data_IF_102774795971
#
_entry.id   IF_102774795971
#
_cell.length_a   1.000
_cell.length_b   1.000
_cell.length_c   1.000
_cell.angle_alpha   90.00
_cell.angle_beta   90.00
_cell.angle_gamma   90.00
#
_symmetry.space_group_name_H-M   'P 1'
#
loop_
_entity.id
_entity.type
_entity.pdbx_description
1 polymer ?
#
# COMPACT_ATOMS: atom_id res chain seq x y z
N UNK A 1 -43.45 -48.35 -6.37
CA UNK A 1 -42.86 -48.45 -5.47
C UNK A 1 -41.63 -47.67 -5.54
N UNK A 2 -41.41 -46.35 -5.80
CA UNK A 2 -40.41 -45.78 -5.72
C UNK A 2 -39.61 -45.20 -4.31
N UNK A 3 -37.98 -45.78 -4.68
CA UNK A 3 -37.24 -45.67 -3.60
C UNK A 3 -36.91 -44.11 -3.83
N UNK A 4 -36.99 -42.76 -3.12
CA UNK A 4 -36.56 -41.36 -3.77
C UNK A 4 -34.92 -41.57 -2.61
N UNK A 5 -34.10 -41.72 -2.84
CA UNK A 5 -32.41 -40.95 -2.35
C UNK A 5 -33.00 -39.82 -2.23
N UNK A 6 -32.61 -39.01 -1.02
CA UNK A 6 -32.29 -37.92 -0.82
C UNK A 6 -31.32 -37.31 -1.21
N UNK A 7 -30.91 -36.47 -2.04
CA UNK A 7 -30.05 -35.57 -2.45
C UNK A 7 -29.37 -34.45 -1.07
N UNK A 8 -28.23 -35.03 -0.71
CA UNK A 8 -27.22 -34.04 0.16
C UNK A 8 -27.00 -32.67 -0.50
N UNK A 9 -27.83 -31.82 0.41
CA UNK A 9 -26.90 -30.70 -0.15
C UNK A 9 -25.74 -30.36 0.05
N UNK A 10 -24.92 -30.47 -0.74
CA UNK A 10 -23.22 -29.73 -0.62
C UNK A 10 -23.59 -28.29 -0.34
N UNK A 11 -23.89 -27.67 1.05
CA UNK A 11 -23.27 -26.14 1.48
C UNK A 11 -22.05 -26.01 1.21
N UNK A 12 -21.31 -25.29 -0.39
CA UNK A 12 -20.65 -24.81 -0.84
C UNK A 12 -20.18 -23.75 0.30
N UNK A 13 -18.90 -24.00 0.86
CA UNK A 13 -18.54 -22.87 2.16
C UNK A 13 -17.82 -21.91 1.10
N UNK A 14 -18.91 -20.88 1.45
CA UNK A 14 -18.45 -19.37 0.68
C UNK A 14 -17.49 -18.68 1.66
N UNK A 15 -16.23 -19.12 2.19
CA UNK A 15 -15.15 -18.24 2.38
C UNK A 15 -14.95 -16.71 1.79
N UNK A 16 -15.79 -15.96 2.31
CA UNK A 16 -15.57 -14.48 1.54
C UNK A 16 -13.93 -14.02 1.99
N UNK A 17 -13.19 -14.09 1.46
CA UNK A 17 -11.78 -13.81 0.85
C UNK A 17 -12.43 -12.20 0.37
N UNK A 18 -12.16 -11.23 1.34
CA UNK A 18 -11.97 -9.87 0.39
C UNK A 18 -10.76 -9.73 0.16
N UNK A 19 -10.86 -9.88 -1.12
CA UNK A 19 -9.41 -9.68 -1.90
C UNK A 19 -9.81 -7.94 -2.79
N UNK A 20 -8.65 -6.97 -2.67
CA UNK A 20 -8.74 -6.04 -3.22
C UNK A 20 -8.97 -4.21 -2.67
N UNK A 21 -8.29 -3.40 -2.89
CA UNK A 21 -8.55 -2.14 -2.57
C UNK A 21 -9.39 -1.46 -3.43
N UNK A 22 -10.19 -1.78 -4.40
CA UNK A 22 -11.28 -1.50 -4.43
C UNK A 22 -12.34 -1.99 -3.99
N UNK A 23 -12.88 -2.11 -3.03
CA UNK A 23 -13.78 -3.41 -2.43
C UNK A 23 -14.77 -2.84 -2.93
N UNK A 24 -15.71 -3.44 -3.68
CA UNK A 24 -17.34 -3.41 -4.52
C UNK A 24 -17.53 -4.69 -3.09
N UNK A 25 -18.72 -3.54 -2.78
CA UNK A 25 -19.19 -4.24 -1.57
C UNK A 25 -20.56 -4.68 -2.13
N UNK A 26 -20.42 -6.45 -1.91
CA UNK A 26 -21.91 -7.19 -2.22
C UNK A 26 -22.04 -8.33 -0.87
N UNK A 27 -22.84 -7.70 -0.54
CA UNK A 27 -24.40 -7.71 0.36
C UNK A 27 -23.75 -8.98 1.28
N UNK A 28 -24.57 -9.01 2.67
CA UNK A 28 -24.52 -8.97 4.07
C UNK A 28 -25.00 -11.00 4.45
N UNK A 29 -24.55 -11.15 5.81
CA UNK A 29 -25.74 -12.05 6.04
C UNK A 29 -24.84 -12.45 7.63
N UNK A 30 -25.53 -12.26 8.98
CA UNK A 30 -24.94 -12.65 10.04
C UNK A 30 -25.95 -14.17 10.56
N UNK A 31 -24.93 -14.86 11.40
CA UNK A 31 -25.85 -14.97 12.88
C UNK A 31 -24.01 -15.03 13.78
N UNK A 32 -24.22 -15.23 14.70
CA UNK A 32 -24.50 -15.13 16.31
C UNK A 32 -24.41 -16.21 17.04
N UNK A 33 -23.70 -15.61 18.37
CA UNK A 33 -23.65 -16.22 20.34
C UNK A 33 -22.52 -16.91 20.79
N UNK A 34 -21.38 -16.89 21.00
CA UNK A 34 -21.11 -17.26 22.73
C UNK A 34 -21.74 -18.55 22.98
N UNK A 35 -21.08 -19.00 24.72
CA UNK A 35 -19.61 -18.86 25.40
C UNK A 35 -19.17 -19.83 26.08
N UNK A 36 -17.74 -19.62 26.43
CA UNK A 36 -17.37 -20.55 27.58
C UNK A 36 -16.02 -19.92 28.38
N UNK A 37 -16.10 -19.96 29.56
CA UNK A 37 -14.88 -19.73 30.65
C UNK A 37 -13.79 -19.90 30.89
N UNK A 38 -12.66 -19.59 31.51
CA UNK A 38 -11.73 -19.31 32.10
C UNK A 38 -11.17 -20.63 32.85
N UNK A 39 -9.77 -20.71 33.28
CA UNK A 39 -8.87 -19.95 33.92
C UNK A 39 -7.48 -20.01 33.60
N UNK A 40 -6.65 -18.93 34.31
CA UNK A 40 -5.47 -18.75 34.29
C UNK A 40 -4.69 -19.28 35.64
N UNK A 41 -3.11 -19.82 35.41
CA UNK A 41 -2.45 -19.94 36.43
C UNK A 41 -1.15 -19.60 36.04
N UNK A 42 -0.46 -18.58 37.38
CA UNK A 42 0.52 -18.00 37.20
C UNK A 42 1.97 -19.20 37.45
N UNK A 43 3.19 -18.38 36.86
CA UNK A 43 4.31 -18.29 37.85
C UNK A 43 5.76 -18.56 37.00
N UNK A 44 6.58 -17.07 37.32
CA UNK A 44 7.97 -16.63 37.95
C UNK A 44 9.37 -17.39 36.87
N UNK A 45 9.99 -17.49 36.32
CA UNK A 45 11.15 -15.98 36.61
C UNK A 45 12.49 -16.96 36.82
N UNK A 46 13.24 -16.16 36.39
CA UNK A 46 14.65 -16.65 36.80
C UNK A 46 15.68 -16.73 35.16
N UNK A 47 16.65 -15.71 35.36
CA UNK A 47 17.45 -15.32 34.29
C UNK A 47 18.81 -16.07 34.36
N UNK A 48 20.01 -15.73 33.56
CA UNK A 48 20.66 -14.22 33.92
C UNK A 48 21.36 -13.95 32.21
N UNK A 49 21.55 -12.57 32.21
CA UNK A 49 22.76 -11.99 31.62
C UNK A 49 23.92 -12.86 31.18
N UNK A 50 24.12 -12.94 30.22
CA UNK A 50 25.94 -12.92 29.68
C UNK A 50 26.28 -11.73 28.57
N UNK A 51 27.22 -10.83 29.15
CA UNK A 51 27.65 -10.04 28.18
C UNK A 51 28.61 -10.90 27.69
N UNK A 52 28.91 -10.58 26.18
CA UNK A 52 30.10 -10.67 25.28
C UNK A 52 30.14 -9.36 24.73
N UNK A 53 31.60 -9.09 25.01
CA UNK A 53 32.49 -7.84 23.94
C UNK A 53 33.10 -8.73 22.55
N UNK A 54 32.84 -7.79 22.06
CA UNK A 54 33.56 -7.11 20.69
C UNK A 54 34.41 -8.50 20.26
N UNK A 55 34.58 -7.86 18.69
CA UNK A 55 35.83 -7.78 18.04
C UNK A 55 35.38 -6.95 16.59
N UNK A 56 36.30 -6.88 15.76
CA UNK A 56 36.16 -5.15 15.36
C UNK A 56 36.76 -5.52 13.30
N UNK A 57 36.14 -5.46 12.43
CA UNK A 57 36.70 -5.04 11.45
C UNK A 57 35.46 -4.27 10.70
N UNK A 58 35.42 -2.69 10.24
CA UNK A 58 34.76 -2.25 8.91
C UNK A 58 35.17 -0.81 8.80
N UNK A 59 35.48 -0.53 7.42
CA UNK A 59 36.59 0.79 6.85
C UNK A 59 35.58 1.50 7.77
N UNK A 60 36.57 2.75 7.64
CA UNK A 60 36.06 4.17 8.56
C UNK A 60 35.71 4.86 6.78
N UNK A 61 34.24 5.01 6.69
CA UNK A 61 33.78 5.80 5.52
C UNK A 61 33.18 7.27 6.52
N UNK A 62 33.62 8.70 5.69
CA UNK A 62 33.53 9.36 6.60
C UNK A 62 32.01 10.07 6.99
N UNK A 63 32.14 10.16 8.60
CA UNK A 63 30.83 10.82 8.87
C UNK A 63 31.22 12.39 9.20
N UNK A 64 30.70 12.71 7.95
CA UNK A 64 30.30 13.89 8.45
C UNK A 64 28.84 14.02 8.28
N UNK A 65 28.54 14.95 9.56
CA UNK A 65 26.77 14.93 9.77
C UNK A 65 26.40 15.66 8.88
N UNK A 66 26.17 15.14 7.56
CA UNK A 66 25.44 15.55 6.42
C UNK A 66 23.62 15.31 7.08
N UNK A 67 23.05 16.64 6.80
CA UNK A 67 21.52 16.26 7.37
C UNK A 67 20.75 16.90 5.89
N UNK A 68 19.96 16.24 5.34
CA UNK A 68 18.82 16.23 4.15
C UNK A 68 17.23 16.42 4.86
N UNK A 69 16.74 18.00 4.14
CA UNK A 69 15.31 18.16 4.38
C UNK A 69 14.89 17.78 3.30
N UNK A 70 14.10 16.77 3.09
CA UNK A 70 12.81 15.44 2.15
C UNK A 70 11.71 16.79 2.29
N UNK A 71 11.32 16.76 0.99
CA UNK A 71 10.08 17.73 1.06
C UNK A 71 9.40 17.61 -0.65
N UNK A 72 8.51 17.68 -0.85
CA UNK A 72 7.68 17.64 -1.57
C UNK A 72 7.88 19.25 -2.65
N UNK A 73 7.92 18.71 -4.06
CA UNK A 73 8.27 20.04 -4.56
C UNK A 73 7.57 19.83 -6.30
N UNK A 74 6.16 19.79 -5.90
CA UNK A 74 5.60 19.63 -6.94
C UNK A 74 5.43 20.94 -7.63
N UNK A 75 5.07 21.11 -9.13
CA UNK A 75 4.95 22.15 -10.00
C UNK A 75 3.76 22.86 -10.30
N UNK A 76 3.17 24.11 -10.32
CA UNK A 76 1.97 23.67 -10.81
C UNK A 76 1.82 23.23 -12.61
N UNK A 77 0.75 23.08 -12.99
CA UNK A 77 0.03 21.91 -14.53
C UNK A 77 1.36 20.65 -14.47
N UNK A 78 1.97 20.34 -13.53
CA UNK A 78 2.72 18.79 -13.51
C UNK A 78 1.93 18.07 -13.40
N UNK A 79 2.32 16.95 -14.28
CA UNK A 79 1.53 15.66 -14.47
C UNK A 79 2.52 14.65 -13.88
N UNK A 80 2.15 13.77 -13.43
CA UNK A 80 3.40 12.88 -12.64
C UNK A 80 2.54 11.65 -12.81
N UNK A 81 3.14 10.26 -13.30
CA UNK A 81 2.34 9.01 -13.67
C UNK A 81 3.26 8.41 -12.70
N UNK A 82 2.53 7.18 -11.98
CA UNK A 82 3.15 6.13 -11.58
C UNK A 82 2.74 4.78 -12.47
N UNK A 83 3.64 3.88 -13.26
CA UNK A 83 3.39 2.71 -13.16
C UNK A 83 3.33 2.04 -11.98
N UNK A 84 2.31 1.32 -11.67
CA UNK A 84 2.05 0.32 -9.95
C UNK A 84 1.29 -0.96 -10.66
N UNK A 85 2.45 -1.89 -9.73
CA UNK A 85 2.20 -3.22 -10.12
C UNK A 85 2.11 -3.87 -9.07
N UNK A 86 0.85 -4.99 -8.82
CA UNK A 86 0.37 -5.35 -7.66
C UNK A 86 0.58 -7.05 -8.06
N UNK A 87 1.10 -7.78 -7.10
CA UNK A 87 0.89 -9.21 -7.39
C UNK A 87 0.54 -10.06 -5.92
N UNK A 88 -0.62 -10.47 -6.10
CA UNK A 88 -0.82 -10.82 -4.70
C UNK A 88 -1.38 -12.59 -4.72
N UNK A 89 -0.97 -13.17 -3.54
CA UNK A 89 -1.32 -14.31 -3.53
C UNK A 89 -2.11 -15.24 -2.18
N UNK A 90 -3.24 -15.21 -1.45
CA UNK A 90 -4.14 -15.61 -0.53
C UNK A 90 -4.40 -17.44 -0.53
N UNK A 91 -3.57 -18.10 0.53
CA UNK A 91 -4.23 -19.10 0.52
C UNK A 91 -4.16 -19.25 1.70
N UNK A 92 -5.52 -19.51 1.74
CA UNK A 92 -6.75 -19.99 2.81
C UNK A 92 -6.70 -21.61 3.30
N UNK A 93 -6.47 -21.98 4.31
CA UNK A 93 -7.29 -23.84 4.62
C UNK A 93 -7.67 -23.56 5.89
N UNK A 94 -9.24 -24.12 5.56
CA UNK A 94 -10.12 -24.41 6.20
C UNK A 94 -10.58 -25.93 6.67
N UNK A 95 -10.41 -26.42 7.80
CA UNK A 95 -10.91 -27.80 8.00
C UNK A 95 -10.63 -29.08 6.90
N UNK A 96 -9.17 -28.65 6.44
CA UNK A 96 -8.71 -29.46 5.45
C UNK A 96 -8.67 -29.07 4.25
N UNK A 97 -9.98 -28.04 3.60
CA UNK A 97 -10.26 -27.54 2.64
C UNK A 97 -9.15 -26.60 2.43
N UNK A 98 -8.76 -26.17 0.96
CA UNK A 98 -7.71 -25.05 0.89
C UNK A 98 -8.37 -24.80 -0.32
N UNK A 99 -8.32 -23.15 -0.90
CA UNK A 99 -8.42 -22.24 -0.85
C UNK A 99 -7.39 -21.29 -1.63
N UNK A 100 -7.16 -21.15 -2.96
CA UNK A 100 -6.02 -20.13 -3.48
C UNK A 100 -6.34 -19.35 -4.32
N UNK A 101 -6.54 -17.28 -3.79
CA UNK A 101 -6.60 -16.49 -4.75
C UNK A 101 -5.45 -15.63 -5.35
N UNK A 102 -5.30 -15.84 -6.40
CA UNK A 102 -4.05 -15.12 -7.42
C UNK A 102 -4.75 -13.90 -7.95
N UNK A 103 -4.27 -12.74 -7.37
CA UNK A 103 -4.49 -11.53 -8.55
C UNK A 103 -2.82 -10.99 -8.81
N UNK A 104 -2.84 -10.08 -10.36
CA UNK A 104 -2.49 -9.27 -10.67
C UNK A 104 -2.99 -8.08 -11.22
N UNK A 105 -2.14 -6.91 -10.74
CA UNK A 105 -3.15 -5.77 -11.20
C UNK A 105 -1.47 -5.03 -11.47
N UNK A 106 -1.48 -4.42 -13.25
CA UNK A 106 -0.70 -3.18 -13.19
C UNK A 106 -1.46 -2.41 -14.00
N UNK A 107 -0.98 -1.00 -12.95
CA UNK A 107 -1.87 0.45 -13.78
C UNK A 107 -0.90 1.59 -13.56
N UNK A 108 -1.65 1.84 -14.38
CA UNK A 108 -0.86 3.76 -14.45
C UNK A 108 -1.87 4.46 -13.62
N UNK A 109 -1.30 5.19 -12.60
CA UNK A 109 -2.12 6.28 -11.63
C UNK A 109 -1.24 7.41 -12.38
N UNK A 110 -2.30 9.04 -12.04
CA UNK A 110 -1.71 9.79 -12.08
C UNK A 110 -2.01 11.24 -11.43
N UNK A 111 -0.91 11.77 -11.15
CA UNK A 111 -1.49 13.31 -10.27
C UNK A 111 -1.35 14.42 -11.21
N UNK A 112 -2.35 14.49 -11.52
CA UNK A 112 -2.59 16.30 -12.05
C UNK A 112 -2.53 17.59 -11.33
N UNK A 113 -1.64 17.74 -11.50
CA UNK A 113 -1.13 19.26 -9.95
C UNK A 113 -1.96 20.54 -10.58
N UNK A 114 -3.30 20.81 -9.93
CA UNK A 114 -4.06 22.12 -10.02
C UNK A 114 -2.80 23.09 -9.78
N UNK A 115 -2.56 23.16 -8.81
CA UNK A 115 -1.99 24.64 -7.92
C UNK A 115 -0.80 24.26 -6.44
N UNK A 116 -0.09 24.85 -6.91
CA UNK A 116 1.28 25.28 -6.02
C UNK A 116 0.85 26.45 -5.20
N UNK A 117 0.96 26.62 -3.81
CA UNK A 117 1.05 27.85 -3.00
C UNK A 117 2.39 27.28 -2.46
N UNK A 118 2.74 28.55 -1.24
CA UNK A 118 4.12 28.61 -0.89
C UNK A 118 4.41 27.39 0.01
N UNK A 119 3.16 26.63 1.02
CA UNK A 119 2.96 25.41 2.06
C UNK A 119 2.62 24.64 1.58
N UNK A 120 1.31 24.65 0.18
CA UNK A 120 0.32 23.54 -0.33
C UNK A 120 0.48 23.14 -1.58
N UNK A 121 0.16 22.28 -1.64
CA UNK A 121 0.14 21.83 -3.06
C UNK A 121 -1.32 20.98 -3.68
N UNK A 122 -2.21 20.77 -4.52
CA UNK A 122 -3.20 20.40 -4.91
C UNK A 122 -3.14 19.79 -6.31
N UNK A 123 -3.29 18.17 -6.33
CA UNK A 123 -3.53 17.84 -6.87
C UNK A 123 -4.99 16.87 -7.51
N UNK A 124 -4.96 16.38 -8.13
CA UNK A 124 -6.13 14.79 -8.93
C UNK A 124 -5.43 14.09 -8.99
N UNK A 125 -6.14 13.13 -8.07
CA UNK A 125 -5.46 11.65 -8.25
C UNK A 125 -6.43 10.83 -8.83
N UNK A 126 -5.90 10.45 -10.44
CA UNK A 126 -6.70 9.41 -11.60
C UNK A 126 -5.91 7.82 -11.43
N UNK A 127 -6.37 7.32 -12.30
CA UNK A 127 -6.10 5.85 -12.98
C UNK A 127 -6.45 6.18 -14.37
N UNK A 128 -5.27 5.87 -14.87
CA UNK A 128 -5.63 6.32 -16.61
C UNK A 128 -5.43 5.29 -17.57
N UNK A 129 -5.15 3.91 -17.08
CA UNK A 129 -5.40 2.33 -17.21
C UNK A 129 -4.94 1.50 -16.18
N UNK A 130 -5.91 0.31 -16.29
CA UNK A 130 -5.22 -1.08 -15.76
C UNK A 130 -5.03 -2.02 -16.47
N UNK A 131 -4.33 -3.26 -16.22
CA UNK A 131 -4.73 -4.25 -16.67
C UNK A 131 -4.44 -5.22 -15.70
N UNK A 132 -5.62 -6.53 -15.54
CA UNK A 132 -5.99 -7.26 -14.86
C UNK A 132 -5.93 -8.70 -14.90
N UNK A 133 -5.65 -9.67 -13.75
CA UNK A 133 -5.79 -10.64 -13.91
C UNK A 133 -6.30 -11.53 -12.26
N UNK A 134 -7.32 -12.28 -12.11
CA UNK A 134 -7.91 -12.87 -11.56
C UNK A 134 -8.19 -14.20 -11.21
N UNK A 135 -7.66 -14.82 -10.06
CA UNK A 135 -8.01 -16.23 -10.42
C UNK A 135 -8.12 -16.80 -8.97
N UNK A 136 -9.53 -17.53 -8.82
CA UNK A 136 -9.98 -18.08 -7.35
C UNK A 136 -9.76 -19.40 -7.52
N UNK A 137 -9.13 -20.09 -6.42
CA UNK A 137 -9.11 -21.97 -6.44
C UNK A 137 -8.98 -22.63 -8.17
N UNK A 138 -10.06 -23.13 -8.36
CA UNK A 138 -9.71 -23.90 -9.49
C UNK A 138 -10.73 -23.15 -10.71
N UNK A 139 -11.20 -22.19 -10.52
CA UNK A 139 -11.81 -21.39 -11.51
C UNK A 139 -10.61 -20.60 -12.50
N UNK A 140 -11.48 -20.64 -13.74
CA UNK A 140 -10.64 -20.14 -14.69
C UNK A 140 -10.44 -18.47 -14.94
N UNK A 141 -8.76 -18.28 -14.66
CA UNK A 141 -8.68 -16.64 -15.09
C UNK A 141 -9.26 -15.94 -15.44
N UNK A 142 -9.59 -14.98 -14.90
CA UNK A 142 -10.66 -13.77 -15.22
C UNK A 142 -9.32 -12.69 -15.64
N UNK A 143 -9.03 -12.57 -16.98
CA UNK A 143 -8.36 -10.95 -17.13
C UNK A 143 -8.92 -10.08 -18.19
N UNK A 144 -8.43 -8.76 -17.92
CA UNK A 144 -9.31 -7.61 -18.55
C UNK A 144 -7.80 -6.56 -18.88
N UNK A 145 -8.25 -6.02 -19.87
CA UNK A 145 -7.03 -4.99 -19.92
C UNK A 145 -7.69 -3.43 -20.66
N UNK A 146 -7.65 -2.67 -19.32
CA UNK A 146 -8.70 -1.24 -20.27
C UNK A 146 -8.49 -0.79 -21.51
N UNK A 147 -7.29 -0.60 -22.44
CA UNK A 147 -6.73 -0.54 -23.29
C UNK A 147 -7.12 -1.19 -24.57
N UNK A 148 -7.47 -2.34 -23.91
CA UNK A 148 -7.63 -3.48 -25.33
C UNK A 148 -8.87 -3.53 -26.19
N UNK A 149 -9.91 -2.19 -25.67
CA UNK A 149 -10.97 -2.07 -26.69
C UNK A 149 -12.12 -3.13 -25.95
N UNK A 150 -12.00 -4.61 -25.24
CA UNK A 150 -12.72 -5.29 -24.94
C UNK A 150 -13.76 -5.14 -23.73
N UNK A 151 -14.95 -5.11 -23.69
CA UNK A 151 -15.69 -4.62 -22.67
C UNK A 151 -15.60 -5.33 -21.47
N UNK A 152 -15.26 -5.01 -20.23
CA UNK A 152 -15.00 -5.45 -18.85
C UNK A 152 -16.18 -6.15 -17.82
N UNK A 153 -15.55 -7.59 -17.70
CA UNK A 153 -15.80 -8.22 -17.10
C UNK A 153 -16.62 -7.78 -15.64
N UNK A 154 -17.59 -8.69 -15.68
CA UNK A 154 -18.82 -7.80 -14.44
C UNK A 154 -17.94 -7.60 -13.42
N UNK A 155 -16.92 -8.43 -12.84
CA UNK A 155 -15.91 -8.44 -11.77
C UNK A 155 -15.34 -7.22 -11.85
N UNK A 156 -14.48 -6.66 -12.89
CA UNK A 156 -13.89 -4.91 -13.00
C UNK A 156 -14.63 -4.08 -12.92
N UNK A 157 -16.21 -4.21 -13.39
CA UNK A 157 -17.25 -3.26 -13.91
C UNK A 157 -16.87 -1.86 -13.23
N UNK A 158 -16.61 -2.04 -12.16
CA UNK A 158 -16.41 -0.80 -11.07
C UNK A 158 -15.18 0.41 -11.13
N UNK A 159 -14.01 -0.84 -11.43
CA UNK A 159 -12.80 -0.20 -11.82
C UNK A 159 -13.20 0.73 -13.08
N UNK A 160 -13.53 -0.08 -13.97
CA UNK A 160 -14.01 0.15 -15.56
C UNK A 160 -14.47 1.55 -15.17
N UNK A 161 -15.50 1.86 -14.97
CA UNK A 161 -15.99 3.04 -14.70
C UNK A 161 -15.86 4.54 -14.06
N UNK A 162 -14.38 4.01 -13.55
CA UNK A 162 -13.35 4.92 -12.30
C UNK A 162 -12.16 5.49 -14.04
N UNK A 163 -11.60 4.62 -14.53
CA UNK A 163 -10.87 5.02 -14.99
C UNK A 163 -10.57 6.35 -16.26
N UNK A 164 -9.52 6.75 -15.82
CA UNK A 164 -9.92 8.48 -16.72
C UNK A 164 -10.75 9.46 -16.13
N UNK A 165 -11.18 9.56 -14.75
CA UNK A 165 -11.52 10.11 -13.95
C UNK A 165 -11.22 10.57 -12.52
N UNK A 166 -10.79 12.00 -12.10
CA UNK A 166 -10.81 12.07 -11.03
C UNK A 166 -11.05 11.30 -9.86
N UNK A 167 -10.98 10.74 -8.85
CA UNK A 167 -10.99 9.56 -7.61
C UNK A 167 -10.83 10.62 -7.17
N UNK A 168 -9.85 11.40 -6.58
CA UNK A 168 -9.77 12.17 -5.09
C UNK A 168 -8.99 13.87 -6.11
N UNK A 169 -9.57 14.79 -4.89
CA UNK A 169 -8.58 15.55 -5.53
C UNK A 169 -8.18 16.35 -3.98
N UNK A 170 -6.72 16.01 -4.04
CA UNK A 170 -5.96 16.20 -2.53
C UNK A 170 -5.01 17.54 -2.54
N UNK A 171 -5.05 18.04 -1.28
CA UNK A 171 -4.43 18.92 -0.96
C UNK A 171 -3.21 18.54 0.17
N UNK A 172 -1.69 18.90 -0.38
CA UNK A 172 -1.37 18.08 1.12
C UNK A 172 -0.15 19.26 1.06
N UNK A 173 0.72 19.20 2.34
CA UNK A 173 1.88 20.28 3.00
C UNK A 173 2.80 19.57 2.31
N UNK A 174 4.21 20.27 2.05
CA UNK A 174 5.04 20.03 1.70
C UNK A 174 6.03 18.93 2.36
N UNK A 175 5.60 18.46 3.58
CA UNK A 175 5.90 17.19 4.38
C UNK A 175 4.87 15.84 3.40
N UNK A 176 4.08 16.25 2.84
CA UNK A 176 3.01 15.34 2.60
C UNK A 176 2.06 14.63 2.98
N UNK A 177 1.78 15.33 3.79
CA UNK A 177 0.09 15.22 5.19
C UNK A 177 -0.54 16.11 4.69
N UNK A 178 -1.81 14.88 4.15
CA UNK A 178 -2.88 15.50 3.63
C UNK A 178 -3.61 16.39 4.81
N UNK A 179 -3.97 17.56 3.81
CA UNK A 179 -4.71 18.87 4.36
C UNK A 179 -6.53 18.71 4.04
N UNK A 180 -6.42 18.16 3.01
CA UNK A 180 -7.50 18.17 2.82
C UNK A 180 -7.97 17.06 1.63
N UNK A 181 -8.96 16.43 1.86
CA UNK A 181 -9.23 15.24 0.67
C UNK A 181 -10.86 15.62 -0.33
N UNK A 182 -10.97 15.55 -1.52
CA UNK A 182 -12.29 15.68 -1.67
C UNK A 182 -12.62 14.03 -2.37
N UNK A 183 -13.22 13.17 -1.93
CA UNK A 183 -13.43 12.06 -2.66
C UNK A 183 -14.64 12.18 -3.64
N UNK A 184 -13.83 11.70 -4.73
CA UNK A 184 -15.28 11.96 -6.16
C UNK A 184 -15.62 10.25 -6.56
N UNK A 185 -14.61 9.53 -6.43
CA UNK A 185 -14.72 7.70 -6.46
C UNK A 185 -14.04 6.75 -5.65
N UNK A 186 -14.57 5.71 -5.67
CA UNK A 186 -13.69 4.83 -5.32
C UNK A 186 -13.72 4.58 -3.57
N UNK A 187 -12.77 3.49 -3.24
CA UNK A 187 -13.15 3.10 -1.60
C UNK A 187 -12.22 3.90 -0.98
N UNK A 188 -12.30 3.85 0.33
CA UNK A 188 -11.51 4.51 1.24
C UNK A 188 -10.12 3.66 1.51
N UNK A 189 -10.58 1.93 1.04
CA UNK A 189 -9.84 0.74 1.99
C UNK A 189 -8.39 0.72 1.74
N UNK A 190 -7.77 0.88 2.50
CA UNK A 190 -6.21 0.61 2.32
C UNK A 190 -6.12 -0.72 2.78
N UNK A 191 -5.19 -1.42 1.58
CA UNK A 191 -4.63 -3.04 1.76
C UNK A 191 -2.73 -3.00 2.00
N UNK A 192 -2.86 -1.47 3.67
CA UNK A 192 -0.91 -1.35 3.50
C UNK A 192 -0.13 -0.99 2.56
N UNK A 193 -0.70 -0.70 1.36
CA UNK A 193 0.11 -0.19 0.26
C UNK A 193 0.51 1.43 0.83
N UNK A 194 -0.16 2.04 1.65
CA UNK A 194 0.60 2.93 2.25
C UNK A 194 -0.30 4.23 1.79
N UNK A 195 -0.23 5.37 2.46
CA UNK A 195 -0.85 6.74 1.51
C UNK A 195 -0.51 7.12 0.25
N UNK A 196 -1.53 7.88 0.03
CA UNK A 196 -1.11 8.16 -1.39
C UNK A 196 -0.11 8.95 -1.26
N UNK A 197 0.52 9.94 -0.46
CA UNK A 197 2.13 10.56 -0.46
C UNK A 197 2.71 10.16 0.43
N UNK A 198 4.03 10.20 0.39
CA UNK A 198 5.01 9.82 1.59
C UNK A 198 4.98 10.58 2.41
N UNK A 199 5.00 10.57 3.53
CA UNK A 199 5.13 11.35 5.04
C UNK A 199 6.60 11.36 5.07
N UNK A 200 7.13 12.83 5.03
CA UNK A 200 8.47 13.41 5.27
C UNK A 200 8.55 13.91 6.26
N UNK A 201 9.85 13.33 7.30
CA UNK A 201 10.46 14.17 8.53
C UNK A 201 10.24 15.48 8.29
N UNK A 202 9.84 16.03 9.54
CA UNK A 202 9.71 17.05 9.74
C UNK A 202 11.04 18.56 10.05
N UNK A 203 12.18 17.83 10.45
CA UNK A 203 13.49 18.47 10.33
C UNK A 203 14.50 17.59 9.25
N UNK A 204 15.80 18.51 8.77
CA UNK A 204 16.60 17.45 8.33
C UNK A 204 17.10 16.73 9.12
N UNK A 205 17.51 15.39 8.31
CA UNK A 205 18.00 13.95 8.69
C UNK A 205 18.75 13.67 8.34
N UNK A 206 19.92 12.76 8.82
CA UNK A 206 20.58 12.07 8.62
C UNK A 206 20.71 10.96 8.11
N UNK A 207 21.85 9.84 7.60
CA UNK A 207 21.88 8.86 7.14
C UNK A 207 21.88 8.17 8.60
N UNK A 208 20.74 7.23 8.61
CA UNK A 208 20.17 6.12 9.99
C UNK A 208 19.03 6.92 10.70
N UNK A 209 18.95 8.25 10.81
CA UNK A 209 18.00 8.72 11.17
C UNK A 209 16.64 8.44 10.69
N UNK A 210 15.68 7.91 12.17
CA UNK A 210 14.53 7.60 11.67
C UNK A 210 12.98 8.32 11.77
N UNK A 211 11.91 8.42 11.58
CA UNK A 211 10.66 9.10 11.79
C UNK A 211 9.51 7.88 11.39
N UNK A 212 8.32 8.25 12.34
CA UNK A 212 7.55 7.60 12.15
C UNK A 212 5.57 8.19 11.80
N UNK A 213 5.26 7.46 11.04
CA UNK A 213 3.61 7.95 10.74
C UNK A 213 3.03 6.69 11.58
N UNK A 214 2.10 7.61 12.18
CA UNK A 214 0.85 6.38 12.91
C UNK A 214 -0.41 6.17 12.08
N UNK A 215 -0.61 5.20 12.15
CA UNK A 215 -2.23 5.00 11.35
C UNK A 215 -2.68 3.97 12.03
N UNK A 216 -4.18 3.69 11.68
CA UNK A 216 -4.84 3.22 12.73
C UNK A 216 -6.08 2.19 11.43
N UNK A 217 -6.04 0.66 11.78
CA UNK A 217 -6.36 -0.42 10.96
C UNK A 217 -7.89 -0.71 11.68
N UNK A 218 -9.19 -0.55 11.26
CA UNK A 218 -10.28 -1.00 12.10
C UNK A 218 -10.71 -2.76 11.57
N UNK A 219 -10.32 -3.06 12.50
CA UNK A 219 -10.48 -4.74 12.54
C UNK A 219 -11.92 -5.18 13.02
N UNK A 220 -12.71 -5.63 12.85
CA UNK A 220 -14.04 -6.43 12.86
C UNK A 220 -13.51 -8.01 14.09
N UNK A 221 -14.21 -7.58 15.01
CA UNK A 221 -14.62 -9.06 15.86
C UNK A 221 -15.55 -10.15 15.87
N UNK A 222 -15.90 -11.05 15.49
CA UNK A 222 -16.69 -12.03 15.09
C UNK A 222 -18.19 -11.71 15.58
N UNK A 223 -18.29 -11.15 17.01
CA UNK A 223 -19.63 -10.70 17.72
C UNK A 223 -19.81 -9.07 16.62
N UNK A 224 -18.93 -8.73 15.86
CA UNK A 224 -18.90 -7.62 14.92
C UNK A 224 -18.55 -6.19 15.55
N UNK A 225 -18.40 -6.56 16.90
CA UNK A 225 -17.28 -4.65 16.77
C UNK A 225 -16.56 -4.78 16.19
N UNK A 226 -16.07 -3.21 16.14
CA UNK A 226 -14.86 -2.55 15.35
C UNK A 226 -13.74 -2.24 16.53
N UNK A 227 -12.97 -3.32 16.72
CA UNK A 227 -11.59 -2.69 17.29
C UNK A 227 -10.79 -2.05 16.35
N UNK A 228 -9.83 -0.71 17.44
CA UNK A 228 -9.36 -0.10 16.57
C UNK A 228 -7.48 -0.64 16.77
N UNK A 229 -6.60 -1.10 15.95
CA UNK A 229 -5.93 -1.14 15.93
C UNK A 229 -4.83 -0.19 15.64
N UNK A 230 -4.06 -0.03 16.46
CA UNK A 230 -3.14 1.29 16.18
C UNK A 230 -1.89 1.04 15.67
N UNK A 231 -1.25 0.94 14.50
CA UNK A 231 -0.05 0.89 13.94
C UNK A 231 0.95 1.78 13.96
N UNK A 232 1.99 1.93 13.33
CA UNK A 232 3.08 2.87 13.02
C UNK A 232 3.78 2.08 11.56
N UNK A 233 4.38 3.71 10.58
CA UNK A 233 5.46 3.41 9.98
C UNK A 233 6.79 3.72 10.32
N UNK A 234 7.45 3.16 10.49
CA UNK A 234 8.71 3.50 10.30
C UNK A 234 9.80 3.79 9.73
N UNK A 235 9.92 4.91 8.86
CA UNK A 235 10.92 5.38 7.81
C UNK A 235 12.38 5.76 8.65
N UNK A 236 13.42 4.97 7.75
CA UNK A 236 14.91 5.54 7.94
C UNK A 236 15.56 5.25 6.63
N UNK A 237 16.30 6.61 6.67
CA UNK A 237 16.88 7.15 5.75
C UNK A 237 18.07 6.32 5.63
N UNK A 238 17.98 5.31 4.58
CA UNK A 238 19.15 5.15 4.41
C UNK A 238 20.65 5.41 3.52
N UNK A 239 20.10 5.95 2.54
CA UNK A 239 21.24 6.29 1.89
C UNK A 239 20.73 7.39 1.16
N UNK A 240 21.96 8.40 0.99
CA UNK A 240 21.56 9.61 -0.06
C UNK A 240 22.57 9.26 -1.55
N UNK A 241 22.42 9.37 -2.63
CA UNK A 241 23.22 9.30 -3.86
C UNK A 241 22.98 10.57 -4.66
N UNK A 242 23.79 10.88 -5.24
CA UNK A 242 23.21 11.68 -6.42
C UNK A 242 21.94 12.63 -6.63
N UNK A 243 21.19 12.88 -5.60
CA UNK A 243 20.00 13.69 -5.22
C UNK A 243 19.39 12.70 -4.89
N UNK A 244 18.85 11.69 -5.24
CA UNK A 244 18.50 10.60 -4.46
C UNK A 244 18.69 9.43 -2.94
N UNK A 245 17.47 10.22 -2.22
CA UNK A 245 17.22 9.53 -1.23
C UNK A 245 16.79 7.60 -1.18
N UNK A 246 17.42 6.71 -0.42
CA UNK A 246 16.82 5.41 -0.41
C UNK A 246 16.43 5.41 1.31
N UNK A 247 15.08 5.19 0.94
CA UNK A 247 14.03 5.43 2.56
C UNK A 247 14.13 4.12 2.46
N UNK A 248 14.18 3.20 4.24
CA UNK A 248 13.56 1.91 4.14
C UNK A 248 12.07 2.20 5.00
N UNK A 249 11.03 1.04 5.14
CA UNK A 249 10.34 1.21 5.54
C UNK A 249 9.54 0.09 6.32
N UNK A 250 8.73 0.19 7.25
CA UNK A 250 8.51 -0.78 7.89
C UNK A 250 7.33 -0.77 8.99
N UNK A 251 6.29 -1.67 8.87
CA UNK A 251 5.42 -1.72 9.44
C UNK A 251 4.95 -1.80 11.32
N UNK A 252 5.08 -1.17 12.15
CA UNK A 252 4.83 -2.38 13.33
C UNK A 252 3.37 -1.70 14.16
N UNK A 253 3.01 -2.88 14.62
CA UNK A 253 1.46 -2.75 15.67
C UNK A 253 2.24 -2.26 16.54
N UNK A 254 0.99 -1.48 16.93
CA UNK A 254 1.04 -1.19 18.66
C UNK A 254 0.20 -1.41 19.49
N UNK A 255 -0.92 -1.61 19.16
CA UNK A 255 -2.15 -2.29 19.67
C UNK A 255 -1.89 -4.01 20.28
N UNK A 256 -1.52 -4.78 21.16
CA UNK A 256 -1.51 -5.87 21.53
C UNK A 256 -2.89 -7.08 20.37
N UNK A 257 -2.47 -7.79 19.65
CA UNK A 257 -3.95 -8.50 18.68
C UNK A 257 -3.51 -9.71 19.61
N UNK A 258 -4.79 -10.34 20.25
CA UNK A 258 -4.84 -11.66 20.74
C UNK A 258 -5.29 -12.30 19.96
N UNK A 259 -6.20 -12.14 18.69
CA UNK A 259 -7.13 -13.01 18.35
C UNK A 259 -7.11 -12.84 16.94
N UNK A 260 -6.53 -14.08 16.77
CA UNK A 260 -6.06 -14.58 15.18
C UNK A 260 -7.32 -14.14 13.70
N UNK A 261 -8.45 -14.22 13.88
CA UNK A 261 -9.37 -13.60 13.30
C UNK A 261 -9.12 -11.53 13.26
N UNK A 262 -9.04 -11.12 14.42
CA UNK A 262 -8.31 -9.80 13.97
C UNK A 262 -6.70 -9.71 13.32
N UNK A 263 -6.04 -10.68 14.04
CA UNK A 263 -5.20 -10.57 12.90
C UNK A 263 -4.36 -10.87 11.77
N UNK A 264 -5.46 -11.74 11.35
CA UNK A 264 -5.97 -12.10 9.36
C UNK A 264 -6.13 -10.63 9.09
N UNK A 265 -7.09 -9.69 9.61
CA UNK A 265 -6.92 -9.06 8.79
C UNK A 265 -6.17 -7.47 9.08
N UNK A 266 -5.28 -7.27 10.14
CA UNK A 266 -4.25 -6.75 10.39
C UNK A 266 -3.56 -6.55 9.07
N UNK A 267 -2.35 -8.55 9.29
CA UNK A 267 -1.66 -9.02 8.35
C UNK A 267 -1.59 -8.30 7.25
N UNK A 268 -2.59 -8.28 6.29
CA UNK A 268 -2.67 -7.26 5.02
C UNK A 268 -2.21 -5.95 4.61
N UNK A 269 -2.47 -5.29 5.53
CA UNK A 269 -1.96 -3.88 6.08
C UNK A 269 -0.29 -3.69 6.45
N UNK A 270 0.57 -5.02 6.78
CA UNK A 270 1.79 -4.58 7.61
C UNK A 270 2.56 -5.18 6.44
N UNK A 271 3.27 -4.22 5.58
CA UNK A 271 3.91 -3.95 4.29
C UNK A 271 5.48 -3.30 5.16
N UNK A 272 6.34 -4.03 4.21
CA UNK A 272 7.71 -3.71 4.46
C UNK A 272 8.65 -3.24 2.97
N UNK A 273 9.39 -2.41 3.42
CA UNK A 273 9.94 -2.24 1.94
C UNK A 273 10.67 -0.88 1.78
N UNK A 274 11.31 -0.70 0.50
CA UNK A 274 12.04 0.35 0.36
C UNK A 274 11.40 1.73 -0.77
N UNK A 275 11.62 3.13 -0.34
CA UNK A 275 11.31 4.09 -1.16
C UNK A 275 12.43 4.74 -1.80
N UNK A 276 12.20 5.38 -3.01
CA UNK A 276 13.41 5.97 -3.88
C UNK A 276 13.12 7.72 -3.87
N UNK A 277 13.37 8.73 -3.35
CA UNK A 277 12.81 9.96 -3.19
C UNK A 277 14.04 10.87 -4.00
N UNK A 278 13.33 11.50 -5.10
CA UNK A 278 14.44 12.33 -5.52
C UNK A 278 14.27 13.78 -4.69
N UNK A 279 14.96 14.09 -3.96
CA UNK A 279 15.43 15.19 -3.11
C UNK A 279 15.24 16.70 -3.43
N UNK A 280 16.04 16.73 -4.80
CA UNK A 280 15.70 17.89 -5.84
C UNK A 280 14.41 18.24 -6.39
N UNK A 281 14.36 17.37 -7.13
CA UNK A 281 12.93 17.68 -7.41
C UNK A 281 11.38 17.53 -6.52
N UNK A 282 12.04 16.44 -5.78
CA UNK A 282 10.54 16.69 -4.75
C UNK A 282 9.97 15.76 -5.13
N UNK A 283 9.43 14.64 -5.44
CA UNK A 283 8.58 13.49 -6.10
C UNK A 283 9.46 12.06 -5.65
N UNK A 284 8.31 11.25 -5.72
CA UNK A 284 8.85 9.13 -5.91
C UNK A 284 9.53 9.59 -7.11
N UNK A 285 10.25 8.66 -7.19
CA UNK A 285 10.79 7.72 -7.94
C UNK A 285 10.47 6.56 -8.32
N UNK A 286 10.31 5.63 -6.95
CA UNK A 286 9.59 4.22 -6.81
C UNK A 286 10.16 3.76 -5.67
N UNK A 287 9.13 2.78 -5.53
CA UNK A 287 8.62 2.44 -3.86
C UNK A 287 8.50 0.35 -4.14
N UNK A 288 8.75 -0.01 -3.41
CA UNK A 288 8.39 -1.76 -3.03
C UNK A 288 8.11 -1.58 -1.88
N UNK A 289 7.22 -2.53 -1.91
CA UNK A 289 6.39 -3.16 -0.49
C UNK A 289 6.00 -4.94 -0.85
N UNK A 290 6.69 -5.27 0.33
CA UNK A 290 6.47 -6.83 0.39
C UNK A 290 5.43 -7.17 1.65
N UNK A 291 4.72 -8.39 1.68
CA UNK A 291 3.80 -8.99 2.32
C UNK A 291 4.48 -9.95 2.25
N UNK A 292 4.66 -11.01 3.88
CA UNK A 292 5.31 -12.28 3.97
C UNK A 292 4.60 -12.91 5.19
N UNK A 293 3.01 -12.88 5.35
CA UNK A 293 2.48 -13.11 6.31
C UNK A 293 1.86 -14.44 6.89
N UNK A 294 1.73 -15.00 8.12
CA UNK A 294 0.90 -16.22 8.29
C UNK A 294 0.37 -16.36 9.24
N UNK A 295 -1.01 -16.44 9.11
CA UNK A 295 -1.54 -16.65 10.64
C UNK A 295 -2.31 -18.32 11.00
N UNK A 296 -2.56 -18.38 11.94
CA UNK A 296 -3.31 -19.55 12.32
C UNK A 296 -4.28 -20.01 13.28
N UNK A 297 -5.29 -20.47 12.93
CA UNK A 297 -6.38 -20.20 14.05
C UNK A 297 -7.45 -19.02 13.63
N UNK A 298 -7.27 -18.00 12.57
CA UNK A 298 -7.92 -17.22 12.49
C UNK A 298 -9.78 -17.67 12.21
N UNK A 299 -10.17 -18.58 11.87
CA UNK A 299 -11.40 -19.15 11.76
C UNK A 299 -11.25 -20.73 12.95
N UNK A 300 -10.96 -20.78 14.33
CA UNK A 300 -10.89 -21.80 14.80
C UNK A 300 -9.25 -22.99 14.43
N UNK A 301 -9.34 -24.03 15.47
CA UNK A 301 -8.10 -24.46 15.18
C UNK A 301 -7.58 -25.41 14.06
N UNK A 302 -8.54 -25.52 13.18
CA UNK A 302 -8.29 -26.04 11.72
C UNK A 302 -8.00 -24.68 10.81
N UNK A 303 -7.96 -23.80 11.07
CA UNK A 303 -7.85 -22.82 9.99
C UNK A 303 -6.43 -22.20 9.64
N UNK A 304 -5.95 -21.84 8.88
CA UNK A 304 -4.62 -20.91 8.72
C UNK A 304 -5.19 -19.83 7.48
N UNK A 305 -4.30 -18.87 7.30
CA UNK A 305 -4.27 -17.82 6.00
C UNK A 305 -2.53 -17.76 5.77
N UNK A 306 -2.26 -17.49 4.51
CA UNK A 306 -1.17 -16.94 3.98
C UNK A 306 -1.50 -16.41 3.23
N UNK A 307 -0.65 -14.75 3.25
CA UNK A 307 -0.79 -13.62 2.62
C UNK A 307 0.41 -13.12 2.07
N UNK A 308 0.52 -13.40 0.15
CA UNK A 308 2.18 -13.47 -0.02
C UNK A 308 1.91 -12.11 -1.38
N UNK A 309 2.18 -10.78 -1.08
CA UNK A 309 2.17 -10.09 -2.05
C UNK A 309 3.48 -8.97 -1.97
N UNK A 310 3.86 -8.30 -3.15
CA UNK A 310 4.32 -7.39 -3.65
C UNK A 310 4.02 -6.54 -4.71
N UNK A 311 4.47 -5.23 -4.36
CA UNK A 311 3.84 -3.81 -5.07
C UNK A 311 4.94 -2.82 -5.17
N UNK A 312 4.98 -2.89 -6.59
CA UNK A 312 6.13 -1.95 -6.97
C UNK A 312 5.48 -0.76 -7.50
N UNK A 313 6.05 0.52 -7.55
CA UNK A 313 5.37 1.56 -7.59
C UNK A 313 6.47 2.48 -8.78
N UNK A 314 6.67 2.88 -9.69
CA UNK A 314 7.66 3.73 -10.31
C UNK A 314 7.66 4.76 -11.13
N UNK A 315 7.85 5.75 -11.19
CA UNK A 315 8.13 6.70 -11.88
C UNK A 315 8.10 6.88 -13.50
N UNK A 316 7.08 7.12 -14.36
CA UNK A 316 6.90 6.69 -15.74
C UNK A 316 8.50 7.36 -16.13
N UNK A 317 9.13 6.93 -17.22
CA UNK A 317 10.28 7.85 -17.19
C UNK A 317 10.41 9.10 -18.21
N UNK A 318 9.65 9.20 -19.07
CA UNK A 318 8.64 10.98 -19.66
C UNK A 318 8.59 12.00 -18.73
N UNK A 319 7.67 11.31 -17.67
CA UNK A 319 8.15 12.59 -16.46
C UNK A 319 8.49 13.05 -15.67
N UNK A 320 10.18 12.81 -15.59
CA UNK A 320 10.97 13.52 -15.48
C UNK A 320 11.44 14.75 -16.20
N UNK A 321 11.08 15.95 -15.42
CA UNK A 321 11.40 16.83 -15.94
C UNK A 321 12.81 16.76 -16.25
N UNK A 322 13.09 17.64 -17.93
CA UNK A 322 14.68 17.55 -18.44
C UNK A 322 15.04 18.92 -17.76
N UNK A 323 16.32 19.23 -17.44
CA UNK A 323 16.56 20.18 -16.50
C UNK A 323 16.50 21.29 -17.05
N UNK A 324 16.24 22.31 -17.32
CA UNK A 324 16.13 23.39 -18.25
C UNK A 324 16.75 23.39 -19.62
N UNK A 325 16.50 23.76 -20.83
CA UNK A 325 17.39 24.62 -21.87
C UNK A 325 16.90 26.09 -21.52
N UNK A 326 18.27 26.43 -21.16
CA UNK A 326 18.54 27.81 -21.42
C UNK A 326 18.79 28.00 -22.93
N UNK A 327 17.46 28.77 -23.08
CA UNK A 327 16.76 29.88 -24.36
C UNK A 327 18.12 30.41 -24.46
N UNK A 328 19.30 30.08 -24.99
CA UNK A 328 20.15 31.71 -25.59
C UNK A 328 19.99 31.92 -26.90
N UNK A 329 18.90 32.76 -27.06
CA UNK A 329 18.05 33.61 -28.11
C UNK A 329 18.98 34.26 -28.11
N UNK A 330 20.12 34.19 -29.11
CA UNK A 330 20.98 34.96 -29.72
C UNK A 330 20.15 36.02 -30.61
N UNK A 331 20.65 37.44 -29.73
CA UNK A 331 19.80 39.07 -31.10
C UNK A 331 20.78 39.02 -32.15
N UNK A 332 19.74 38.30 -33.37
CA UNK A 332 20.29 39.06 -34.71
C UNK A 332 19.58 40.59 -34.93
N UNK A 333 20.46 41.30 -34.80
CA UNK A 333 19.76 42.64 -35.59
C UNK A 333 20.51 42.42 -37.09
N UNK A 334 19.51 42.43 -37.58
CA UNK A 334 19.71 43.12 -38.99
C UNK A 334 19.00 43.80 -39.44
N UNK A 335 19.17 45.04 -40.34
CA UNK A 335 18.80 46.63 -40.75
C UNK A 335 17.38 46.04 -41.69
N UNK A 336 16.47 47.28 -41.20
CA UNK A 336 15.47 47.07 -42.27
C UNK A 336 16.18 48.86 -42.81
N UNK A 337 17.13 49.01 -43.98
CA UNK A 337 16.87 50.43 -45.14
C UNK A 337 15.59 49.66 -46.22
N UNK A 338 14.62 50.22 -46.08
CA UNK A 338 13.82 50.81 -47.16
C UNK A 338 12.65 51.59 -47.22
#
# INVERSE_FOLDING_TARGET
>A
MLIHHPLRPTAGIAARIVAFGLTVVAGAITPAASPGETPAEKQQAGGPSVLVKADSNSPSETTGDETYLLRHKLNSNQKIRYEVTHVAKTKTRINGTEEIANVHTTSVRSWDVREVQPTEMTFDHQIESVSMTQKNGDQDEVRWDSVSGEQPPKIFSVVAEQIGKPLATVTINQKGDEIRRESHAGSKASLGMGALTLSLPAEPVSIGTKWTVPSEIQARTDDGLVKVIKIRQVYTLKKVKTGVATIDVKSETLTPITEESIKAQVVQQLSNGSIRFDIDNGYLLGKELNWDETVVGFQGAGSMMEYRARMTEELVANDTPTGGDTQSAKADSDAKQR
#
